data_IF_128762647164
#
_entry.id   IF_128762647164
#
_cell.length_a   1.000
_cell.length_b   1.000
_cell.length_c   1.000
_cell.angle_alpha   90.00
_cell.angle_beta   90.00
_cell.angle_gamma   90.00
#
_symmetry.space_group_name_H-M   'P 1'
#
loop_
_entity.id
_entity.type
_entity.pdbx_description
1 polymer ?
#
# COMPACT_ATOMS: atom_id res chain seq x y z
N UNK A 1 -31.54 -14.49 -0.45
CA UNK A 1 -32.37 -15.77 -1.06
C UNK A 1 -31.60 -16.62 -0.30
N UNK A 2 -31.38 -17.19 0.56
CA UNK A 2 -30.66 -18.49 1.05
C UNK A 2 -31.57 -19.27 1.96
N UNK A 3 -32.59 -19.07 2.37
CA UNK A 3 -33.35 -19.70 3.24
C UNK A 3 -34.33 -21.03 2.97
N UNK A 4 -34.82 -21.02 2.22
CA UNK A 4 -35.39 -22.32 1.34
C UNK A 4 -34.93 -23.37 1.31
N UNK A 5 -33.46 -23.85 1.43
CA UNK A 5 -32.95 -24.96 1.80
C UNK A 5 -32.44 -25.45 2.73
N UNK A 6 -32.74 -24.95 3.98
CA UNK A 6 -33.09 -26.10 5.09
C UNK A 6 -34.13 -26.67 4.98
N UNK A 7 -35.43 -26.63 4.64
CA UNK A 7 -36.96 -27.26 4.61
C UNK A 7 -37.31 -28.18 3.90
N UNK A 8 -36.04 -29.09 3.38
CA UNK A 8 -36.25 -30.57 2.78
C UNK A 8 -36.62 -31.26 3.57
N UNK A 9 -35.62 -30.89 4.96
CA UNK A 9 -35.48 -32.40 6.36
C UNK A 9 -36.05 -31.64 7.66
N UNK A 10 -36.23 -30.24 7.45
CA UNK A 10 -36.60 -29.62 9.08
C UNK A 10 -37.79 -28.77 8.81
N UNK A 11 -39.08 -29.76 9.19
CA UNK A 11 -40.39 -29.04 9.07
C UNK A 11 -40.46 -28.44 10.41
N UNK A 12 -40.93 -27.50 10.91
CA UNK A 12 -41.05 -26.95 12.40
C UNK A 12 -39.99 -27.55 13.49
N UNK A 13 -38.91 -27.04 12.92
CA UNK A 13 -37.59 -27.36 13.70
C UNK A 13 -37.55 -28.60 14.38
N UNK A 14 -38.03 -29.93 13.90
CA UNK A 14 -38.10 -31.35 14.23
C UNK A 14 -37.48 -31.68 12.62
N UNK A 15 -36.81 -32.33 13.27
CA UNK A 15 -35.91 -33.20 12.00
C UNK A 15 -36.73 -34.36 11.92
N UNK A 16 -37.01 -34.76 10.50
CA UNK A 16 -37.83 -35.64 10.28
C UNK A 16 -37.44 -37.12 10.18
N UNK A 17 -35.76 -36.79 10.27
CA UNK A 17 -34.62 -37.87 10.32
C UNK A 17 -34.56 -38.45 11.72
N UNK A 18 -34.56 -37.82 12.59
CA UNK A 18 -34.02 -37.57 13.88
C UNK A 18 -35.63 -37.94 15.29
N UNK A 19 -36.74 -37.90 14.31
CA UNK A 19 -37.84 -38.17 15.38
C UNK A 19 -38.02 -38.08 16.63
N UNK A 20 -37.75 -36.24 16.37
CA UNK A 20 -37.83 -35.43 17.96
C UNK A 20 -36.98 -35.70 19.07
N UNK A 21 -35.87 -36.57 18.44
CA UNK A 21 -34.75 -36.47 20.24
C UNK A 21 -33.31 -35.68 19.98
N UNK A 22 -33.94 -34.65 19.37
CA UNK A 22 -32.50 -33.44 19.26
C UNK A 22 -33.67 -32.40 18.81
N UNK A 23 -33.15 -31.19 19.82
CA UNK A 23 -33.38 -30.09 20.22
C UNK A 23 -32.60 -29.18 18.89
N UNK A 24 -33.46 -28.96 17.57
CA UNK A 24 -32.73 -27.81 16.82
C UNK A 24 -32.99 -26.29 16.64
N UNK A 25 -32.16 -25.49 17.21
CA UNK A 25 -32.22 -23.85 17.02
C UNK A 25 -32.25 -23.46 15.24
N UNK A 26 -33.22 -23.19 15.01
CA UNK A 26 -33.43 -22.06 14.07
C UNK A 26 -32.52 -20.85 13.55
N UNK A 27 -31.31 -21.58 13.56
CA UNK A 27 -30.25 -20.88 13.27
C UNK A 27 -29.05 -21.28 12.12
N UNK A 28 -28.67 -21.09 11.12
CA UNK A 28 -28.54 -21.88 9.84
C UNK A 28 -26.98 -22.25 9.80
N UNK A 29 -25.88 -21.61 11.20
CA UNK A 29 -25.06 -22.21 11.21
C UNK A 29 -25.49 -23.72 12.11
N UNK A 30 -26.18 -23.34 13.44
CA UNK A 30 -26.47 -24.59 14.58
C UNK A 30 -27.61 -26.15 13.23
N UNK A 31 -28.02 -25.95 12.09
CA UNK A 31 -28.87 -26.28 11.51
C UNK A 31 -27.91 -27.38 10.16
N UNK A 32 -26.88 -26.53 9.66
CA UNK A 32 -25.97 -26.85 9.11
C UNK A 32 -24.91 -28.03 9.95
N UNK A 33 -24.64 -27.78 11.40
CA UNK A 33 -23.80 -28.88 12.27
C UNK A 33 -24.79 -30.15 12.52
N UNK A 34 -26.05 -29.75 12.73
CA UNK A 34 -26.80 -30.79 12.92
C UNK A 34 -26.91 -31.68 11.53
N UNK A 35 -27.23 -31.15 10.52
CA UNK A 35 -26.91 -31.67 8.83
C UNK A 35 -25.68 -32.82 8.93
N UNK A 36 -25.09 -31.84 8.97
CA UNK A 36 -23.12 -32.39 9.17
C UNK A 36 -23.63 -34.39 9.83
N UNK A 37 -23.45 -33.91 11.11
CA UNK A 37 -23.42 -34.75 12.66
C UNK A 37 -24.37 -36.11 11.76
N UNK A 38 -25.60 -36.13 11.40
CA UNK A 38 -26.70 -37.10 11.79
C UNK A 38 -26.99 -36.80 10.08
N UNK A 39 -26.52 -36.76 8.86
CA UNK A 39 -26.55 -37.10 7.65
C UNK A 39 -25.96 -36.32 6.64
N UNK A 40 -24.80 -36.01 6.80
CA UNK A 40 -24.16 -35.90 5.84
C UNK A 40 -23.75 -36.29 4.55
N UNK A 41 -23.88 -37.72 4.47
CA UNK A 41 -24.29 -38.46 3.40
C UNK A 41 -25.31 -38.30 2.43
N UNK A 42 -26.29 -38.00 3.08
CA UNK A 42 -27.68 -37.61 2.29
C UNK A 42 -27.60 -36.55 1.40
N UNK A 43 -26.96 -35.06 2.69
CA UNK A 43 -27.48 -34.02 1.94
C UNK A 43 -26.19 -33.47 1.08
N UNK A 44 -24.86 -34.44 1.14
CA UNK A 44 -24.21 -34.39 -0.10
C UNK A 44 -24.71 -34.54 -1.41
N UNK A 45 -25.40 -36.00 -1.42
CA UNK A 45 -26.21 -36.62 -2.38
C UNK A 45 -26.60 -35.74 -2.86
N UNK A 46 -27.90 -35.21 -1.80
CA UNK A 46 -28.99 -33.84 -2.35
C UNK A 46 -28.00 -32.73 -3.30
N UNK A 47 -27.13 -32.18 -2.80
CA UNK A 47 -26.53 -30.92 -2.95
C UNK A 47 -25.86 -31.07 -4.34
N UNK A 48 -25.01 -32.03 -4.33
CA UNK A 48 -25.07 -32.36 -5.67
C UNK A 48 -26.21 -33.16 -6.71
N UNK A 49 -27.18 -33.38 -6.38
CA UNK A 49 -28.24 -33.89 -7.14
C UNK A 49 -28.77 -32.39 -7.71
N UNK A 50 -28.47 -31.56 -7.22
CA UNK A 50 -29.55 -30.34 -6.95
C UNK A 50 -28.22 -28.85 -7.58
N UNK A 51 -27.21 -29.50 -8.12
CA UNK A 51 -26.06 -28.46 -8.63
C UNK A 51 -26.07 -27.41 -7.66
N UNK A 52 -25.51 -27.66 -6.26
CA UNK A 52 -25.39 -26.56 -4.84
C UNK A 52 -24.01 -27.27 -4.75
N UNK A 53 -22.97 -26.32 -4.38
CA UNK A 53 -21.86 -26.48 -3.32
C UNK A 53 -22.37 -26.60 -1.75
N UNK A 54 -21.86 -27.51 -1.32
CA UNK A 54 -22.26 -28.36 -0.01
C UNK A 54 -21.12 -27.02 1.33
N UNK A 55 -22.13 -26.85 1.69
CA UNK A 55 -21.91 -25.51 3.18
C UNK A 55 -21.64 -26.51 4.41
N UNK A 56 -21.43 -27.61 4.29
CA UNK A 56 -21.10 -28.36 5.64
C UNK A 56 -19.86 -27.77 6.22
N UNK A 57 -19.78 -27.93 7.41
CA UNK A 57 -18.81 -27.12 8.20
C UNK A 57 -17.52 -27.76 7.62
N UNK A 58 -17.27 -28.80 7.66
CA UNK A 58 -16.13 -29.84 6.76
C UNK A 58 -15.76 -29.42 6.08
N UNK A 59 -17.07 -29.94 4.84
CA UNK A 59 -16.48 -29.15 3.50
C UNK A 59 -16.17 -27.94 3.33
N UNK A 60 -16.22 -27.08 3.91
CA UNK A 60 -16.12 -26.08 3.61
C UNK A 60 -14.72 -25.30 4.19
N UNK A 61 -14.13 -26.29 5.34
CA UNK A 61 -12.70 -26.22 6.19
C UNK A 61 -11.61 -27.34 5.63
N UNK A 62 -12.02 -28.19 4.42
CA UNK A 62 -11.44 -28.78 3.39
C UNK A 62 -11.16 -27.42 2.35
N UNK A 63 -11.89 -27.22 1.87
CA UNK A 63 -12.17 -26.20 0.80
C UNK A 63 -11.07 -25.35 1.53
N UNK A 64 -11.03 -24.17 2.40
CA UNK A 64 -10.22 -23.45 2.34
C UNK A 64 -8.76 -23.96 2.94
N UNK A 65 -8.42 -25.12 3.20
CA UNK A 65 -7.03 -26.34 3.55
C UNK A 65 -6.76 -25.96 2.48
N UNK A 66 -7.19 -26.58 1.03
CA UNK A 66 -6.80 -26.48 -0.31
C UNK A 66 -6.73 -25.13 -0.80
N UNK A 67 -7.37 -24.30 -0.63
CA UNK A 67 -6.97 -22.69 -1.09
C UNK A 67 -5.68 -22.00 -0.39
N UNK A 68 -5.67 -22.51 1.02
CA UNK A 68 -4.01 -22.10 1.67
C UNK A 68 -3.06 -22.90 1.13
N UNK A 69 -3.07 -23.94 0.72
CA UNK A 69 -2.11 -24.66 0.02
C UNK A 69 -1.58 -24.36 -1.52
N UNK A 70 -2.81 -24.15 -2.26
CA UNK A 70 -2.54 -23.20 -3.53
C UNK A 70 -1.60 -21.75 -3.59
N UNK A 71 -1.92 -21.71 -2.26
CA UNK A 71 -2.12 -20.10 -2.00
C UNK A 71 0.00 -19.80 -1.84
N UNK A 72 0.15 -20.75 -1.06
CA UNK A 72 1.36 -21.12 -0.25
C UNK A 72 2.80 -21.11 -1.97
N UNK A 73 2.33 -21.19 -2.59
CA UNK A 73 3.18 -21.39 -4.27
C UNK A 73 3.42 -20.23 -4.91
N UNK A 74 2.15 -19.24 -4.42
CA UNK A 74 2.71 -17.79 -5.33
C UNK A 74 4.12 -17.19 -4.17
N UNK A 75 4.19 -17.14 -3.42
CA UNK A 75 5.34 -16.71 -1.98
C UNK A 75 6.36 -17.10 -2.25
N UNK A 76 6.74 -18.26 -2.83
CA UNK A 76 8.14 -18.42 -2.89
C UNK A 76 8.74 -17.72 -4.10
N UNK A 77 8.53 -17.34 -4.97
CA UNK A 77 8.85 -16.49 -6.33
C UNK A 77 8.65 -14.96 -5.89
N UNK A 78 8.29 -14.69 -4.51
CA UNK A 78 7.71 -13.03 -4.67
C UNK A 78 9.20 -12.69 -3.74
N UNK A 79 10.67 -12.28 -4.63
CA UNK A 79 11.43 -11.55 -4.40
C UNK A 79 10.98 -10.30 -4.20
N UNK A 80 10.58 -9.45 -2.78
CA UNK A 80 10.74 -8.31 -2.38
C UNK A 80 11.77 -7.34 -3.30
N UNK A 81 11.40 -6.44 -4.18
CA UNK A 81 11.67 -5.80 -5.34
C UNK A 81 11.71 -4.65 -4.02
N UNK A 82 12.80 -4.22 -3.70
CA UNK A 82 12.99 -2.77 -2.69
C UNK A 82 12.59 -2.03 -3.64
N UNK A 83 11.25 -1.15 -3.08
CA UNK A 83 10.58 -0.42 -3.60
C UNK A 83 11.71 0.87 -4.11
N UNK A 84 12.43 0.86 -5.34
CA UNK A 84 12.85 1.95 -5.66
C UNK A 84 11.48 3.24 -5.79
N UNK A 85 10.99 3.69 -5.07
CA UNK A 85 10.73 5.20 -5.53
C UNK A 85 10.68 5.28 -6.96
N UNK A 86 9.57 5.13 -7.26
CA UNK A 86 9.10 5.18 -8.72
C UNK A 86 9.58 6.65 -9.34
N UNK A 87 10.59 6.88 -9.30
CA UNK A 87 11.38 8.07 -10.07
C UNK A 87 10.10 8.98 -11.06
N UNK A 88 9.21 9.29 -10.33
CA UNK A 88 8.54 10.31 -12.26
C UNK A 88 9.33 10.77 -12.66
N UNK A 89 8.86 10.26 -14.01
CA UNK A 89 9.62 10.83 -14.73
C UNK A 89 9.85 12.13 -15.52
N UNK A 90 10.80 12.77 -15.32
CA UNK A 90 10.98 14.58 -15.16
C UNK A 90 10.40 14.53 -17.00
N UNK A 91 9.09 15.65 -16.54
CA UNK A 91 7.94 16.39 -17.88
C UNK A 91 8.38 17.50 -17.81
N UNK A 92 8.29 18.66 -18.54
CA UNK A 92 8.56 19.92 -18.31
C UNK A 92 6.81 21.02 -17.94
N UNK A 93 5.73 20.36 -17.93
CA UNK A 93 4.56 20.49 -17.69
C UNK A 93 4.79 20.33 -16.04
N UNK A 94 4.97 18.97 -15.72
CA UNK A 94 5.45 18.57 -13.78
C UNK A 94 6.07 19.61 -13.31
N UNK A 95 7.34 19.86 -13.89
CA UNK A 95 8.25 20.71 -13.62
C UNK A 95 7.51 21.98 -13.23
N UNK A 96 7.05 22.83 -14.02
CA UNK A 96 6.40 24.67 -14.29
C UNK A 96 4.90 24.61 -13.42
N UNK A 97 4.43 23.54 -13.56
CA UNK A 97 3.35 23.23 -11.38
C UNK A 97 3.94 23.20 -10.23
N UNK A 98 5.26 22.46 -10.23
CA UNK A 98 5.78 22.25 -9.23
C UNK A 98 6.91 24.00 -8.62
N UNK A 99 7.16 24.27 -9.59
CA UNK A 99 7.86 25.52 -9.54
C UNK A 99 6.35 26.90 -9.29
N UNK A 100 5.79 26.72 -10.00
CA UNK A 100 4.31 27.88 -10.10
C UNK A 100 3.82 27.35 -8.36
N UNK A 101 3.82 26.35 -8.05
CA UNK A 101 3.43 25.70 -6.68
C UNK A 101 4.47 26.19 -5.75
N UNK A 102 5.78 26.44 -5.72
CA UNK A 102 6.41 26.32 -4.73
C UNK A 102 6.76 27.86 -4.86
N UNK A 103 6.21 28.86 -5.33
CA UNK A 103 5.69 30.22 -5.89
C UNK A 103 5.25 30.66 -4.61
N UNK A 104 3.46 30.20 -5.21
CA UNK A 104 2.64 30.36 -4.18
C UNK A 104 2.90 30.35 -2.77
N UNK A 105 3.64 28.79 -2.32
CA UNK A 105 3.76 28.43 -1.04
C UNK A 105 4.50 29.18 -0.12
N UNK A 106 5.31 29.66 -1.07
CA UNK A 106 6.51 30.17 -0.33
C UNK A 106 6.41 31.95 -0.28
N UNK A 107 5.81 32.48 -1.09
CA UNK A 107 5.26 33.92 -1.35
C UNK A 107 6.43 34.42 -1.80
N UNK A 108 7.54 34.02 -2.71
CA UNK A 108 8.02 33.90 -3.52
C UNK A 108 7.74 35.02 -4.90
N UNK A 109 8.38 36.21 -5.30
CA UNK A 109 8.34 36.69 -6.32
C UNK A 109 8.15 36.27 -7.66
N UNK A 110 7.76 36.27 -8.62
CA UNK A 110 7.71 35.54 -10.09
C UNK A 110 9.18 35.88 -10.48
N UNK A 111 9.53 36.70 -10.63
CA UNK A 111 11.52 37.00 -10.82
C UNK A 111 12.05 35.99 -10.34
N UNK A 112 11.86 35.59 -9.17
CA UNK A 112 12.92 34.24 -8.66
C UNK A 112 12.93 33.16 -9.54
N UNK A 113 11.88 32.87 -10.91
CA UNK A 113 12.32 31.52 -11.45
C UNK A 113 13.28 32.10 -12.86
N UNK A 114 13.28 33.36 -12.91
CA UNK A 114 14.09 34.32 -14.39
C UNK A 114 15.74 34.19 -13.89
N UNK A 115 15.98 34.31 -12.38
CA UNK A 115 17.28 34.51 -11.32
C UNK A 115 18.28 33.43 -11.97
N UNK A 116 19.08 33.84 -12.60
CA UNK A 116 20.61 32.60 -13.08
C UNK A 116 20.88 32.05 -11.76
N UNK A 117 20.93 31.71 -10.60
CA UNK A 117 21.00 30.83 -9.62
C UNK A 117 20.08 29.92 -9.70
N UNK A 118 19.09 30.20 -9.68
CA UNK A 118 17.45 29.09 -9.84
C UNK A 118 18.37 28.04 -10.90
N UNK A 119 18.01 28.99 -12.08
CA UNK A 119 18.93 27.52 -13.24
C UNK A 119 19.86 27.04 -13.00
N UNK A 120 21.11 27.44 -12.47
CA UNK A 120 22.11 26.77 -11.98
C UNK A 120 21.83 26.12 -11.11
N UNK A 121 21.03 25.98 -10.01
CA UNK A 121 20.75 25.17 -9.21
C UNK A 121 19.62 23.98 -9.41
N UNK A 122 19.08 24.20 -10.59
CA UNK A 122 18.22 22.72 -11.07
C UNK A 122 18.99 22.25 -12.20
N UNK A 123 19.83 22.94 -12.72
CA UNK A 123 20.99 22.08 -13.39
C UNK A 123 21.79 20.85 -12.96
N UNK A 124 22.37 21.50 -11.82
CA UNK A 124 22.95 20.59 -10.95
C UNK A 124 22.46 19.80 -10.02
N UNK A 125 20.80 20.09 -9.86
CA UNK A 125 19.56 19.00 -9.84
C UNK A 125 19.73 17.56 -10.10
N UNK A 126 19.06 18.42 -11.28
CA UNK A 126 18.85 17.08 -12.86
C UNK A 126 20.16 16.23 -13.44
N UNK A 127 21.35 16.92 -12.82
CA UNK A 127 22.27 15.73 -12.98
C UNK A 127 22.36 14.45 -11.92
N UNK A 128 21.61 14.86 -10.75
CA UNK A 128 21.56 13.81 -9.58
C UNK A 128 21.01 12.77 -9.68
N UNK A 129 21.71 11.36 -9.54
CA UNK A 129 21.24 10.05 -9.67
C UNK A 129 20.78 9.44 -8.62
N UNK A 130 21.04 10.16 -7.49
CA UNK A 130 20.75 9.35 -6.40
C UNK A 130 19.65 10.25 -5.53
N UNK A 131 19.08 11.22 -6.20
CA UNK A 131 17.72 12.35 -5.68
C UNK A 131 19.28 13.28 -5.10
N UNK A 132 18.04 14.78 -4.85
CA UNK A 132 19.04 15.62 -4.13
C UNK A 132 18.79 16.01 -2.72
N UNK A 133 19.60 15.94 -1.55
CA UNK A 133 20.23 16.39 -0.55
C UNK A 133 19.59 17.63 -0.18
N UNK A 134 18.99 18.31 0.37
CA UNK A 134 18.72 19.90 0.68
C UNK A 134 19.08 19.71 1.93
N UNK A 135 19.98 21.07 2.12
CA UNK A 135 20.60 21.58 3.32
C UNK A 135 19.19 21.54 4.35
N UNK A 136 19.28 21.26 5.47
CA UNK A 136 18.43 21.89 6.57
C UNK A 136 18.56 23.57 7.12
N UNK A 137 17.78 23.91 7.65
CA UNK A 137 18.10 25.38 8.46
C UNK A 137 19.29 25.64 8.68
N UNK A 138 20.08 24.75 9.89
CA UNK A 138 21.40 25.12 10.56
C UNK A 138 22.10 24.78 9.70
N UNK A 139 22.03 24.08 8.93
CA UNK A 139 23.52 23.71 8.51
C UNK A 139 23.07 24.44 6.91
N UNK A 140 22.42 25.09 6.23
CA UNK A 140 22.62 26.33 5.50
C UNK A 140 22.61 27.55 5.80
N UNK A 141 22.19 28.31 7.20
CA UNK A 141 22.59 28.71 8.53
C UNK A 141 24.69 28.89 8.22
N UNK A 142 25.24 28.16 8.39
CA UNK A 142 26.10 27.20 8.74
C UNK A 142 27.48 27.36 7.71
N UNK A 143 26.90 27.00 6.30
CA UNK A 143 27.65 26.96 5.39
C UNK A 143 27.60 28.55 4.58
N UNK A 144 26.44 29.20 4.89
CA UNK A 144 26.53 30.83 4.38
C UNK A 144 27.47 31.74 4.80
N UNK A 145 27.54 31.49 6.59
CA UNK A 145 28.37 31.86 7.20
C UNK A 145 30.20 31.46 6.84
N UNK A 146 30.07 30.01 6.65
CA UNK A 146 31.47 29.43 5.89
C UNK A 146 31.87 30.09 4.80
N UNK A 147 31.13 30.68 3.63
CA UNK A 147 31.37 31.04 2.42
C UNK A 147 31.50 32.05 2.59
N UNK A 148 30.93 33.42 3.36
CA UNK A 148 31.35 34.45 3.77
C UNK A 148 32.99 35.06 4.29
N UNK A 149 33.13 33.75 5.28
CA UNK A 149 34.48 34.05 5.81
C UNK A 149 35.66 33.64 4.51
N UNK A 150 35.23 32.56 4.21
CA UNK A 150 35.86 32.29 2.50
C UNK A 150 36.64 33.37 1.70
N UNK A 151 35.15 34.01 1.65
CA UNK A 151 35.20 35.53 1.03
C UNK A 151 36.45 36.30 1.42
N UNK A 152 36.01 36.67 2.43
CA UNK A 152 36.57 37.94 3.10
C UNK A 152 37.93 37.35 3.70
N UNK A 153 38.45 36.39 4.15
CA UNK A 153 39.76 35.71 3.80
C UNK A 153 40.63 35.81 2.17
N UNK A 154 39.53 35.62 1.80
CA UNK A 154 40.39 35.58 0.34
C UNK A 154 40.71 37.21 -0.21
N UNK A 155 40.00 38.01 0.10
CA UNK A 155 39.60 39.33 0.14
C UNK A 155 40.81 39.80 0.78
N UNK A 156 40.90 39.15 1.89
CA UNK A 156 42.36 40.18 2.67
C UNK A 156 43.35 39.61 2.44
N UNK A 157 43.63 38.37 1.78
CA UNK A 157 45.19 37.90 1.37
C UNK A 157 45.32 38.70 -0.15
N UNK A 158 44.16 39.06 -0.85
CA UNK A 158 44.02 39.86 -2.14
C UNK A 158 45.23 41.10 -2.04
N UNK A 159 44.97 41.68 -0.78
CA UNK A 159 44.55 43.04 -0.43
C UNK A 159 46.20 43.03 0.22
N UNK A 160 46.30 42.08 0.71
CA UNK A 160 48.02 42.03 1.76
C UNK A 160 49.21 42.02 0.47
N UNK A 161 48.67 41.07 -0.50
CA UNK A 161 49.96 41.32 -1.15
C UNK A 161 49.96 42.17 -2.10
N UNK A 162 49.08 43.18 -2.40
CA UNK A 162 49.18 44.80 -2.83
C UNK A 162 49.36 45.57 -2.14
N UNK A 163 49.91 45.38 -0.82
CA UNK A 163 50.64 46.02 -0.03
C UNK A 163 52.01 46.03 0.29
N UNK A 164 52.68 45.23 0.07
CA UNK A 164 53.82 44.55 -0.01
C UNK A 164 54.77 44.84 -1.01
N UNK A 165 54.28 45.66 -2.06
CA UNK A 165 54.98 46.06 -3.69
C UNK A 165 54.88 47.97 -3.75
#
# INVERSE_FOLDING_TARGET
>A
MSSHLCVVFIINLECSTCRGHCIIVNEPTTLRRHAEARFAGKYRKWAKANSFTSKLPGDVAAEKKKVAQAQQTIDAHVTERKISERVIPYSDQLFRKAAIEWLIATDQPIQALEHPRFKEMVDVASRATQGVKIPGRKATRAEIMRMFKNHLTRLKKKLMFHLLE
#
